data_IF_431038295517
#
_entry.id   IF_431038295517
#
_cell.length_a   1.000
_cell.length_b   1.000
_cell.length_c   1.000
_cell.angle_alpha   90.00
_cell.angle_beta   90.00
_cell.angle_gamma   90.00
#
_symmetry.space_group_name_H-M   'P 1'
#
loop_
_entity.id
_entity.type
_entity.pdbx_description
1 polymer ?
#
# COMPACT_ATOMS: atom_id res chain seq x y z
N UNK A 1 -19.26 -18.52 9.91
CA UNK A 1 -18.97 -17.70 10.67
C UNK A 1 -18.49 -16.74 10.25
N UNK A 2 -18.04 -15.01 10.07
CA UNK A 2 -17.51 -14.41 9.65
C UNK A 2 -15.93 -14.50 10.12
N UNK A 3 -14.93 -14.65 9.54
CA UNK A 3 -13.55 -14.73 9.84
C UNK A 3 -12.92 -13.55 10.46
N UNK A 4 -13.19 -13.56 12.14
CA UNK A 4 -12.77 -12.41 12.70
C UNK A 4 -11.23 -11.56 12.55
N UNK A 5 -10.27 -12.78 12.02
CA UNK A 5 -9.10 -12.28 11.97
C UNK A 5 -9.24 -11.46 10.18
N UNK A 6 -9.85 -11.86 9.09
CA UNK A 6 -10.04 -11.18 7.40
C UNK A 6 -10.70 -9.71 8.03
N UNK A 7 -11.74 -9.68 9.11
CA UNK A 7 -12.49 -8.82 9.21
C UNK A 7 -11.70 -7.85 9.62
N UNK A 8 -10.44 -8.13 10.81
CA UNK A 8 -10.10 -7.31 11.35
C UNK A 8 -8.77 -6.43 10.23
N UNK A 9 -8.36 -7.49 9.48
CA UNK A 9 -7.26 -7.07 8.53
C UNK A 9 -7.95 -6.08 7.55
N UNK A 10 -9.27 -6.69 7.00
CA UNK A 10 -9.93 -5.75 5.90
C UNK A 10 -10.19 -4.35 6.74
N UNK A 11 -10.39 -4.23 7.89
CA UNK A 11 -10.27 -2.79 8.67
C UNK A 11 -9.65 -2.02 8.20
N UNK A 12 -8.11 -2.49 8.99
CA UNK A 12 -6.52 -2.07 8.47
C UNK A 12 -6.28 -2.24 7.24
N UNK A 13 -6.59 -2.90 6.03
CA UNK A 13 -6.05 -2.26 5.02
C UNK A 13 -7.44 -0.97 4.38
N UNK A 14 -8.35 -1.22 4.73
CA UNK A 14 -9.48 -0.10 4.28
C UNK A 14 -8.72 1.13 5.11
N UNK A 15 -8.32 1.36 6.01
CA UNK A 15 -8.06 2.17 6.78
C UNK A 15 -6.85 3.19 6.03
N UNK A 16 -5.90 2.09 5.58
CA UNK A 16 -4.65 2.75 5.18
C UNK A 16 -4.87 3.23 3.59
N UNK A 17 -6.22 2.68 2.78
CA UNK A 17 -6.11 2.54 1.19
C UNK A 17 -6.96 4.10 1.49
N UNK A 18 -7.50 4.71 2.46
CA UNK A 18 -8.37 5.90 2.53
C UNK A 18 -7.35 7.19 3.14
N UNK A 19 -6.71 6.54 3.92
CA UNK A 19 -5.19 7.70 4.19
C UNK A 19 -4.64 7.93 2.86
N UNK A 20 -4.18 7.12 2.27
CA UNK A 20 -3.55 7.19 0.67
C UNK A 20 -4.78 7.62 0.23
N UNK A 21 -5.63 7.72 -0.42
CA UNK A 21 -7.05 8.09 -0.78
C UNK A 21 -6.63 10.04 -0.59
N UNK A 22 -6.57 10.08 0.61
CA UNK A 22 -7.09 11.69 1.03
C UNK A 22 -5.64 12.29 0.91
N UNK A 23 -4.33 12.06 0.50
CA UNK A 23 -2.82 12.37 0.45
C UNK A 23 -2.69 12.52 -1.15
N UNK A 24 -3.33 11.90 -2.31
CA UNK A 24 -3.13 12.11 -3.10
C UNK A 24 -4.66 12.93 -4.30
N UNK A 25 -5.85 13.22 -3.06
CA UNK A 25 -6.90 14.13 -3.67
C UNK A 25 -6.79 15.41 -4.30
N UNK A 26 -6.79 15.52 -5.45
CA UNK A 26 -6.71 16.98 -6.05
C UNK A 26 -4.50 16.87 -6.79
N UNK A 27 -4.52 15.91 -6.45
CA UNK A 27 -2.53 15.71 -7.20
C UNK A 27 -2.52 15.73 -8.71
N UNK A 28 -3.78 16.09 -9.33
CA UNK A 28 -4.03 15.00 -11.01
C UNK A 28 -2.99 16.33 -11.85
N UNK A 29 -2.63 17.27 -11.20
CA UNK A 29 -1.58 18.51 -11.57
C UNK A 29 -0.12 18.08 -11.24
N UNK A 30 0.39 17.72 -10.58
CA UNK A 30 1.42 17.33 -9.00
C UNK A 30 2.25 16.42 -9.64
N UNK A 31 1.60 15.06 -10.47
CA UNK A 31 1.75 14.06 -10.78
C UNK A 31 3.68 14.18 -11.05
N UNK A 32 4.18 14.96 -11.01
CA UNK A 32 5.91 15.16 -11.17
C UNK A 32 6.56 16.20 -10.20
N UNK A 33 5.72 16.27 -9.14
CA UNK A 33 6.22 17.09 -8.10
C UNK A 33 6.54 16.20 -7.27
N UNK A 34 7.56 16.84 -6.20
CA UNK A 34 8.49 15.65 -4.86
C UNK A 34 8.71 16.85 -3.86
N UNK A 35 8.74 16.42 -2.31
CA UNK A 35 8.57 17.36 -1.64
C UNK A 35 10.08 18.52 -1.30
N UNK A 36 11.26 17.47 -2.23
CA UNK A 36 12.35 18.08 -2.15
C UNK A 36 13.30 18.09 -3.79
N UNK A 37 14.03 18.66 -4.29
CA UNK A 37 15.43 18.02 -5.44
C UNK A 37 16.14 16.96 -4.80
N UNK A 38 15.49 15.94 -5.81
CA UNK A 38 16.35 14.33 -5.57
C UNK A 38 15.42 13.07 -5.25
N UNK A 39 14.02 13.75 -4.05
CA UNK A 39 13.20 12.84 -4.25
C UNK A 39 12.47 12.24 -4.76
N UNK A 40 11.60 11.25 -4.54
CA UNK A 40 10.59 10.93 -5.48
C UNK A 40 9.38 11.37 -5.76
N UNK A 41 8.87 11.56 -6.89
CA UNK A 41 7.56 12.31 -7.64
C UNK A 41 6.71 11.63 -6.83
N UNK A 42 5.26 12.21 -7.03
CA UNK A 42 3.99 11.59 -6.95
C UNK A 42 3.63 10.29 -7.39
N UNK A 43 3.86 10.73 -8.73
CA UNK A 43 4.39 9.41 -9.68
C UNK A 43 5.18 8.41 -9.39
N UNK A 44 6.00 8.54 -8.78
CA UNK A 44 7.13 7.71 -8.34
C UNK A 44 7.02 6.80 -7.32
N UNK A 45 6.07 7.18 -6.25
CA UNK A 45 5.53 6.99 -5.07
C UNK A 45 4.41 6.14 -5.74
N UNK A 46 3.55 6.61 -6.45
CA UNK A 46 2.41 5.15 -6.72
C UNK A 46 2.66 4.43 -7.52
N UNK A 47 3.85 4.69 -8.22
CA UNK A 47 4.14 3.38 -8.87
C UNK A 47 5.22 2.33 -7.93
N UNK A 48 5.74 2.79 -7.73
CA UNK A 48 6.19 1.93 -6.15
C UNK A 48 4.65 0.94 -5.79
N UNK A 49 4.02 1.78 -5.14
CA UNK A 49 3.04 0.94 -4.28
C UNK A 49 2.31 -0.22 -5.17
N UNK A 50 2.11 0.16 -6.65
CA UNK A 50 1.94 -1.26 -7.96
C UNK A 50 2.72 -2.01 -7.69
N UNK A 51 4.34 -1.95 -6.97
CA UNK A 51 5.05 -3.09 -7.39
C UNK A 51 5.74 -3.18 -8.81
N UNK A 52 6.41 -4.05 -9.16
CA UNK A 52 6.98 -4.63 -10.05
C UNK A 52 6.03 -5.04 -10.86
N UNK A 53 6.30 -4.59 -11.98
CA UNK A 53 5.09 -5.23 -13.26
C UNK A 53 5.21 -6.46 -13.79
N UNK A 54 4.08 -7.05 -13.39
CA UNK A 54 3.77 -8.87 -12.91
C UNK A 54 3.67 -9.08 -11.60
N UNK A 55 4.27 -8.58 -10.78
CA UNK A 55 4.01 -9.11 -9.37
C UNK A 55 2.61 -8.52 -8.53
N UNK A 56 1.97 -9.64 -8.52
CA UNK A 56 0.54 -9.42 -7.35
C UNK A 56 0.50 -9.95 -5.87
N UNK A 57 0.16 -9.16 -4.88
CA UNK A 57 0.58 -9.35 -3.63
C UNK A 57 -0.39 -11.12 -3.32
N UNK A 58 -1.52 -10.54 -4.38
CA UNK A 58 -2.69 -11.51 -3.51
C UNK A 58 -1.97 -13.35 -4.30
N UNK A 59 -1.40 -12.97 -5.49
CA UNK A 59 -0.89 -14.64 -5.69
C UNK A 59 0.26 -14.51 -4.81
N UNK A 60 1.15 -13.58 -4.44
CA UNK A 60 2.09 -13.76 -3.54
C UNK A 60 1.95 -14.32 -2.43
N UNK A 61 0.61 -13.97 -1.49
CA UNK A 61 -0.39 -14.60 -0.88
C UNK A 61 -0.46 -16.15 -0.71
N UNK A 62 -1.11 -16.02 -2.33
CA UNK A 62 -1.63 -17.73 -2.09
C UNK A 62 -0.24 -18.82 -2.51
N UNK A 63 0.75 -18.31 -2.59
CA UNK A 63 1.41 -19.05 -2.20
C UNK A 63 2.34 -19.73 -1.11
N UNK A 64 1.80 -18.80 -0.23
CA UNK A 64 2.54 -19.13 1.42
C UNK A 64 1.98 -20.57 1.53
N UNK A 65 3.45 -21.18 2.39
CA UNK A 65 2.64 -22.44 2.44
C UNK A 65 2.42 -22.83 4.29
N UNK A 66 2.18 -24.38 4.40
CA UNK A 66 2.70 -24.19 6.07
C UNK A 66 3.71 -25.50 6.34
N UNK A 67 4.60 -25.68 5.35
CA UNK A 67 5.34 -26.83 5.31
C UNK A 67 6.40 -25.99 4.43
N UNK A 68 6.33 -25.51 3.15
CA UNK A 68 7.47 -25.53 2.24
C UNK A 68 7.46 -23.78 2.30
N UNK A 69 8.15 -23.14 3.04
CA UNK A 69 7.94 -21.72 2.59
C UNK A 69 8.23 -21.28 1.44
N UNK A 70 7.67 -20.79 0.35
CA UNK A 70 8.45 -20.76 -0.76
C UNK A 70 9.04 -19.12 -0.06
N UNK A 71 10.15 -18.64 -1.28
CA UNK A 71 10.91 -17.37 -1.01
C UNK A 71 10.66 -16.66 -2.13
N UNK A 72 9.99 -15.21 -1.34
CA UNK A 72 9.64 -14.08 -1.98
C UNK A 72 10.60 -13.28 -1.94
N UNK A 73 11.40 -12.66 -3.18
CA UNK A 73 12.61 -11.69 -3.15
C UNK A 73 11.59 -10.30 -3.54
N UNK A 74 11.73 -9.44 -2.74
CA UNK A 74 11.32 -8.25 -2.75
C UNK A 74 12.59 -6.65 -3.33
N UNK A 75 12.28 -6.17 -4.03
CA UNK A 75 13.16 -5.14 -4.57
C UNK A 75 13.17 -3.70 -3.88
N UNK A 76 14.24 -3.80 -2.71
CA UNK A 76 13.79 -2.18 -2.00
C UNK A 76 14.09 -1.07 -2.63
N UNK A 77 13.18 -0.15 -2.77
CA UNK A 77 13.75 1.10 -3.10
C UNK A 77 13.54 1.29 -4.42
N UNK A 78 12.73 0.48 -5.50
CA UNK A 78 11.90 0.28 -6.75
C UNK A 78 11.14 1.61 -7.11
N UNK A 79 11.41 2.60 -8.08
CA UNK A 79 10.17 2.89 -8.38
C UNK A 79 9.22 2.07 -9.45
N UNK A 80 9.88 1.03 -9.69
CA UNK A 80 9.26 0.80 -10.99
C UNK A 80 8.61 1.07 -11.82
N UNK A 81 9.06 2.60 -12.39
CA UNK A 81 8.51 3.69 -13.16
C UNK A 81 9.01 2.91 -14.82
N UNK A 82 7.93 2.29 -15.73
CA UNK A 82 8.32 2.55 -16.93
C UNK A 82 7.22 3.15 -18.07
N UNK A 83 6.93 3.01 -18.92
CA UNK A 83 7.08 3.63 -20.57
C UNK A 83 5.64 3.50 -20.25
N UNK A 84 4.79 2.44 -19.99
CA UNK A 84 3.39 2.84 -19.55
C UNK A 84 2.69 3.58 -18.12
N UNK A 85 3.43 3.40 -17.01
CA UNK A 85 3.35 4.08 -15.84
C UNK A 85 3.54 5.66 -15.83
N UNK A 86 4.48 5.79 -16.77
CA UNK A 86 4.63 7.15 -16.80
C UNK A 86 3.67 8.24 -17.60
N UNK A 87 3.01 7.66 -18.58
CA UNK A 87 1.53 7.88 -19.48
C UNK A 87 0.51 8.10 -18.08
N UNK A 88 0.97 7.07 -16.79
CA UNK A 88 -0.89 7.21 -16.46
C UNK A 88 -1.51 8.24 -15.85
N UNK A 89 -2.56 8.28 -15.75
CA UNK A 89 -2.90 9.32 -14.81
C UNK A 89 -3.40 9.10 -14.05
N UNK A 90 -3.67 9.86 -12.46
CA UNK A 90 -4.05 10.00 -11.23
C UNK A 90 -5.07 9.00 -10.98
N UNK A 91 -5.99 9.11 -12.14
CA UNK A 91 -7.21 8.13 -11.77
C UNK A 91 -7.16 6.59 -12.24
N UNK A 92 -5.67 6.38 -13.18
CA UNK A 92 -5.73 5.17 -13.51
C UNK A 92 -4.50 4.35 -12.32
N UNK A 93 -3.82 5.13 -11.36
CA UNK A 93 -2.96 5.36 -10.70
C UNK A 93 -4.31 4.38 -9.30
N UNK A 94 -5.09 5.39 -8.98
CA UNK A 94 -5.98 4.95 -7.88
C UNK A 94 -7.00 3.40 -8.48
N UNK A 95 -7.55 3.62 -9.60
CA UNK A 95 -8.18 2.34 -10.09
C UNK A 95 -7.04 0.82 -9.75
N UNK A 96 -5.56 1.28 -10.42
CA UNK A 96 -4.69 0.16 -10.04
C UNK A 96 -4.45 -0.64 -8.64
N UNK A 97 -4.36 0.35 -7.63
CA UNK A 97 -4.24 0.25 -6.22
C UNK A 97 -5.28 -0.14 -5.51
N UNK A 98 -6.78 -0.02 -6.17
CA UNK A 98 -8.10 -0.02 -5.49
C UNK A 98 -7.87 -1.55 -6.14
N UNK A 99 -7.95 -1.81 -7.54
CA UNK A 99 -8.07 -3.54 -7.92
C UNK A 99 -6.83 -4.27 -7.45
N UNK A 100 -5.55 -4.37 -6.89
CA UNK A 100 -4.78 -4.69 -6.33
C UNK A 100 -5.40 -4.82 -4.80
N UNK A 101 -5.64 -3.72 -4.18
CA UNK A 101 -6.41 -3.75 -2.80
C UNK A 101 -7.38 -5.08 -2.68
N UNK A 102 -8.52 -4.81 -3.59
CA UNK A 102 -9.52 -5.58 -3.95
C UNK A 102 -9.36 -7.43 -3.95
N UNK A 103 -8.29 -7.36 -4.82
CA UNK A 103 -7.30 -8.77 -4.83
C UNK A 103 -6.89 -9.60 -3.61
N UNK A 104 -6.65 -8.42 -3.08
CA UNK A 104 -6.06 -8.99 -0.94
C UNK A 104 -6.57 -9.52 -0.51
N UNK A 105 -8.34 -8.15 -0.43
CA UNK A 105 -9.35 -8.73 0.59
C UNK A 105 -9.92 -10.06 0.11
N UNK A 106 -9.89 -10.10 -1.18
CA UNK A 106 -11.21 -11.33 -1.87
C UNK A 106 -10.07 -12.52 -1.13
N UNK A 107 -9.15 -12.66 -1.57
CA UNK A 107 -8.14 -14.12 -1.19
C UNK A 107 -8.37 -14.20 0.43
N UNK A 108 -8.31 -13.30 1.26
CA UNK A 108 -8.02 -13.16 2.71
C UNK A 108 -9.56 -13.34 3.32
N UNK A 109 -10.55 -13.13 2.58
CA UNK A 109 -11.83 -13.30 3.42
C UNK A 109 -12.29 -14.93 3.05
N UNK A 110 -11.23 -15.51 2.09
CA UNK A 110 -11.40 -17.01 1.65
C UNK A 110 -10.94 -17.62 2.51
N UNK A 111 -9.74 -17.57 3.31
CA UNK A 111 -9.22 -18.23 4.25
C UNK A 111 -9.61 -18.83 5.73
N UNK A 112 -9.50 -19.84 6.29
CA UNK A 112 -9.65 -20.40 7.81
C UNK A 112 -8.74 -19.46 8.59
N UNK A 113 -9.50 -19.20 9.69
CA UNK A 113 -9.01 -18.24 10.67
C UNK A 113 -7.22 -19.11 10.86
N UNK A 114 -6.38 -20.29 10.96
CA UNK A 114 -5.82 -20.85 11.45
C UNK A 114 -4.63 -20.46 10.04
N UNK A 115 -5.40 -20.58 9.34
CA UNK A 115 -4.08 -19.56 7.64
C UNK A 115 -3.25 -18.72 7.88
N UNK A 116 -3.76 -17.58 8.75
CA UNK A 116 -2.45 -16.58 8.55
C UNK A 116 -1.78 -16.17 9.17
N UNK A 117 -1.77 -17.12 10.31
CA UNK A 117 -0.59 -17.68 11.39
C UNK A 117 0.28 -19.08 10.61
N UNK A 118 -0.03 -19.87 10.41
CA UNK A 118 0.40 -21.08 10.00
C UNK A 118 0.96 -20.94 8.72
N UNK A 119 0.15 -19.99 7.58
CA UNK A 119 0.89 -20.30 5.95
C UNK A 119 2.21 -19.13 6.47
N UNK A 120 3.72 -19.40 5.62
CA UNK A 120 4.33 -18.62 5.74
C UNK A 120 5.34 -18.73 4.34
N UNK A 121 5.69 -17.48 4.44
CA UNK A 121 6.37 -17.41 3.22
C UNK A 121 8.17 -16.88 4.16
N UNK A 122 9.27 -17.21 3.04
CA UNK A 122 10.72 -16.62 3.76
C UNK A 122 10.74 -15.23 2.76
N UNK A 123 11.11 -14.69 3.43
CA UNK A 123 11.21 -12.71 2.47
C UNK A 123 12.61 -12.21 3.57
N UNK A 124 13.31 -12.18 2.96
CA UNK A 124 15.25 -11.76 3.14
C UNK A 124 14.70 -10.76 3.85
N UNK A 125 14.30 -9.61 3.20
CA UNK A 125 14.45 -8.54 2.97
C UNK A 125 13.60 -7.85 4.51
N UNK A 126 12.72 -8.76 4.99
CA UNK A 126 12.09 -8.82 6.32
C UNK A 126 12.81 -8.64 7.58
N UNK A 127 14.02 -9.37 7.41
CA UNK A 127 14.84 -10.03 8.59
C UNK A 127 15.53 -8.99 9.65
N UNK A 128 15.64 -7.79 8.39
CA UNK A 128 16.31 -6.08 8.82
C UNK A 128 15.25 -5.35 9.77
N UNK A 129 14.19 -5.49 9.54
CA UNK A 129 12.76 -4.71 9.86
C UNK A 129 11.98 -5.36 11.32
N UNK A 130 11.88 -6.90 11.02
CA UNK A 130 10.96 -7.45 11.93
C UNK A 130 11.86 -8.85 12.92
N UNK A 131 13.59 -8.95 12.57
CA UNK A 131 14.03 -10.27 12.95
C UNK A 131 14.19 -11.03 12.62
N UNK A 132 13.21 -11.22 11.69
CA UNK A 132 12.55 -12.84 11.28
C UNK A 132 12.41 -12.91 9.71
N UNK A 133 13.15 -13.97 8.76
CA UNK A 133 12.57 -13.85 7.45
C UNK A 133 11.50 -14.76 7.23
N UNK A 134 11.14 -15.38 8.11
CA UNK A 134 9.79 -16.26 8.01
C UNK A 134 8.44 -15.39 8.81
N UNK A 135 7.77 -14.95 7.85
CA UNK A 135 6.50 -13.79 7.41
C UNK A 135 5.42 -15.09 7.27
N UNK A 136 4.32 -14.75 8.52
CA UNK A 136 3.07 -15.04 8.27
C UNK A 136 1.94 -14.23 7.18
N UNK A 137 0.78 -14.78 7.13
CA UNK A 137 0.30 -13.63 6.26
C UNK A 137 -0.25 -12.67 6.79
N UNK A 138 -0.39 -12.56 8.43
CA UNK A 138 -0.89 -11.37 8.48
C UNK A 138 0.12 -10.54 9.06
N UNK A 139 1.86 -10.94 9.04
CA UNK A 139 3.12 -10.34 9.15
C UNK A 139 3.13 -9.42 7.65
N UNK A 140 2.91 -10.19 6.73
CA UNK A 140 3.22 -9.58 5.55
C UNK A 140 1.89 -8.47 5.02
N UNK A 141 0.74 -8.57 5.44
CA UNK A 141 -0.22 -7.79 5.32
C UNK A 141 -0.17 -6.24 6.25
N UNK A 142 0.26 -6.98 7.38
CA UNK A 142 0.56 -5.80 8.30
C UNK A 142 1.85 -4.70 7.91
N UNK A 143 2.61 -5.23 6.96
CA UNK A 143 4.20 -4.71 6.90
C UNK A 143 3.71 -3.47 5.32
N UNK A 144 2.84 -4.84 4.54
CA UNK A 144 2.34 -4.41 3.10
C UNK A 144 1.70 -2.76 3.32
N UNK A 145 0.21 -2.78 4.22
CA UNK A 145 -0.87 -1.78 4.66
C UNK A 145 -0.04 -1.02 5.96
N UNK A 146 -0.35 -1.40 6.83
CA UNK A 146 -0.22 -1.00 7.83
C UNK A 146 1.82 0.52 8.09
N UNK A 147 2.35 -0.14 7.62
CA UNK A 147 3.15 0.18 7.60
C UNK A 147 3.85 0.63 6.06
N UNK A 148 3.83 0.05 5.19
CA UNK A 148 4.62 0.68 3.73
C UNK A 148 3.37 1.50 3.16
N UNK A 149 2.07 1.28 3.15
CA UNK A 149 1.27 1.97 2.66
C UNK A 149 1.00 3.30 3.33
N UNK A 150 0.83 3.43 4.58
CA UNK A 150 0.89 4.56 5.92
C UNK A 150 2.44 5.72 5.32
N UNK A 151 3.46 4.57 5.25
CA UNK A 151 4.92 5.67 5.30
C UNK A 151 4.61 6.42 3.92
N UNK A 152 4.22 5.51 2.78
CA UNK A 152 3.83 6.46 1.50
C UNK A 152 2.96 7.31 1.65
N UNK A 153 2.10 7.23 2.44
CA UNK A 153 1.05 7.83 2.80
C UNK A 153 1.41 9.55 3.34
N UNK A 154 2.31 9.06 4.11
CA UNK A 154 3.36 10.51 4.82
C UNK A 154 4.00 10.75 4.00
N UNK A 155 4.78 10.37 3.11
CA UNK A 155 5.78 10.91 1.92
C UNK A 155 4.38 11.77 0.72
N UNK A 156 3.68 11.38 0.45
CA UNK A 156 2.59 11.85 -0.52
C UNK A 156 1.57 13.17 0.29
N UNK A 157 1.69 13.00 1.62
CA UNK A 157 1.40 14.28 2.41
C UNK A 157 2.38 15.33 2.39
N UNK A 158 3.52 15.08 2.59
CA UNK A 158 5.26 16.00 2.63
C UNK A 158 4.76 16.56 1.33
N UNK A 159 4.49 16.33 -0.49
CA UNK A 159 4.73 16.47 -1.31
C UNK A 159 3.17 17.35 -1.74
N UNK A 160 2.32 16.81 -1.04
CA UNK A 160 1.14 17.83 -0.65
C UNK A 160 0.89 19.31 -0.45
N UNK A 161 1.99 19.12 0.91
CA UNK A 161 2.10 20.44 1.46
C UNK A 161 3.50 21.28 0.76
N UNK A 162 4.04 20.39 -0.10
CA UNK A 162 5.22 21.54 -0.75
C UNK A 162 4.30 21.80 -2.33
N UNK A 163 3.24 21.51 -2.70
CA UNK A 163 2.38 22.14 -4.01
C UNK A 163 1.45 23.44 -3.43
N UNK A 164 1.37 23.05 -1.87
CA UNK A 164 0.21 24.55 -1.15
C UNK A 164 -1.05 23.74 -1.49
N UNK A 165 -1.17 22.59 -1.05
CA UNK A 165 -2.43 22.32 -1.20
C UNK A 165 -3.07 21.67 0.66
N UNK A 166 -2.19 21.59 1.33
CA UNK A 166 -2.02 21.84 2.91
C UNK A 166 -2.56 20.21 3.15
N UNK A 167 -2.30 20.13 4.64
CA UNK A 167 -3.02 19.23 5.20
C UNK A 167 -5.00 18.80 5.40
N UNK A 168 -5.42 18.08 4.84
CA UNK A 168 -7.27 18.02 5.21
C UNK A 168 -7.75 18.13 6.07
N UNK A 169 -6.94 18.73 7.55
CA UNK A 169 -6.83 19.38 8.92
C UNK A 169 -7.54 21.00 8.65
N UNK A 170 -8.87 20.66 8.49
CA UNK A 170 -9.96 21.83 8.88
C UNK A 170 -10.65 22.15 7.81
N UNK A 171 -11.49 21.62 6.96
CA UNK A 171 -12.76 22.31 6.67
C UNK A 171 -13.56 22.80 8.22
N UNK A 172 -13.33 23.59 8.45
CA UNK A 172 -13.94 24.29 9.80
C UNK A 172 -15.61 24.95 9.11
N UNK A 173 -16.67 24.00 9.61
CA UNK A 173 -17.99 24.75 8.79
C UNK A 173 -18.11 26.36 9.14
N UNK A 174 -18.37 27.00 7.83
CA UNK A 174 -18.56 28.46 7.73
C UNK A 174 -19.23 28.69 9.22
N UNK A 175 -18.99 29.91 9.72
CA UNK A 175 -19.66 30.32 10.92
C UNK A 175 -20.25 31.39 10.25
N UNK A 176 -21.82 31.06 9.88
CA UNK A 176 -22.98 31.90 9.74
C UNK A 176 -22.84 32.76 10.71
N UNK A 177 -22.51 34.03 10.39
CA UNK A 177 -22.61 35.36 11.52
C UNK A 177 -24.15 36.32 10.94
N UNK A 178 -24.68 36.33 11.76
CA UNK A 178 -26.16 36.87 11.77
C UNK A 178 -26.19 37.92 12.22
#
# INVERSE_FOLDING_TARGET
MANKHAQDLRRRIDAASENLSRQIQGMDTHMERADAPGEWTTREVLSHLLFKPGFDPATTLAAFSERDYPVVEIEPGATFLNEQRRQMTLSQFRDALDAQRRRVLEYIEGLEEPAFERRKARIPLFKQFMGTDEITIDMYLGAMFDYHWNDHAGQLEKIRQAVGLGSDAAAKPGGVDA
#
